data_IF_899391991236
#
_entry.id   IF_899391991236
#
_cell.length_a   1.000
_cell.length_b   1.000
_cell.length_c   1.000
_cell.angle_alpha   90.00
_cell.angle_beta   90.00
_cell.angle_gamma   90.00
#
_symmetry.space_group_name_H-M   'P 1'
#
loop_
_entity.id
_entity.type
_entity.pdbx_description
1 polymer ?
#
# COMPACT_ATOMS: atom_id res chain seq x y z
N UNK A 1 -0.61 5.65 5.34
CA UNK A 1 0.99 5.08 4.84
C UNK A 1 0.70 3.73 4.55
N UNK A 2 1.05 3.08 3.52
CA UNK A 2 0.25 1.72 2.92
C UNK A 2 1.12 0.19 4.00
N UNK A 3 0.18 -0.44 4.26
CA UNK A 3 0.47 -1.21 4.87
C UNK A 3 0.19 -2.72 3.45
N UNK A 4 1.31 -3.28 2.77
CA UNK A 4 1.46 -4.36 1.97
C UNK A 4 1.62 -5.62 2.78
N UNK A 5 0.64 -6.90 1.64
CA UNK A 5 1.47 -7.93 2.17
C UNK A 5 0.68 -8.86 1.01
N UNK A 6 1.86 -9.89 0.30
CA UNK A 6 2.02 -10.35 -0.80
C UNK A 6 1.11 -11.56 -0.69
N UNK A 7 0.89 -12.09 0.88
CA UNK A 7 -0.45 -13.20 0.75
C UNK A 7 -1.79 -12.75 0.73
N UNK A 8 -1.83 -11.21 1.43
CA UNK A 8 -3.25 -10.96 1.60
C UNK A 8 -3.55 -10.53 0.26
N UNK A 9 -2.87 -9.95 -0.78
CA UNK A 9 -2.84 -9.40 -2.24
C UNK A 9 -3.75 -10.98 -3.18
N UNK A 10 -2.83 -11.86 -2.95
CA UNK A 10 -2.97 -13.02 -3.52
C UNK A 10 -4.78 -13.75 -3.32
N UNK A 11 -4.55 -13.52 -1.69
CA UNK A 11 -6.10 -13.88 -0.92
C UNK A 11 -6.99 -13.22 -1.71
N UNK A 12 -7.07 -11.88 -2.01
CA UNK A 12 -7.79 -11.04 -1.71
C UNK A 12 -8.47 -10.69 -3.22
N UNK A 13 -7.49 -10.87 -4.10
CA UNK A 13 -7.89 -11.04 -5.97
C UNK A 13 -8.68 -12.85 -6.10
N UNK A 14 -8.20 -13.80 -4.97
CA UNK A 14 -8.82 -15.15 -5.36
C UNK A 14 -10.45 -14.85 -4.07
N UNK A 15 -10.59 -14.07 -3.30
CA UNK A 15 -11.90 -13.92 -3.19
C UNK A 15 -12.53 -13.20 -4.15
N UNK A 16 -12.26 -11.77 -4.58
CA UNK A 16 -13.36 -11.47 -5.04
C UNK A 16 -13.18 -11.40 -6.55
N UNK A 17 -12.68 -12.31 -7.00
CA UNK A 17 -12.47 -12.63 -8.75
C UNK A 17 -12.80 -14.07 -9.02
N UNK A 18 -12.49 -14.88 -7.82
CA UNK A 18 -12.79 -16.55 -8.14
C UNK A 18 -11.32 -17.21 -8.65
N UNK A 19 -10.38 -16.25 -9.19
CA UNK A 19 -9.39 -16.60 -9.60
C UNK A 19 -7.95 -16.45 -9.33
N UNK A 20 -6.88 -16.65 -10.02
CA UNK A 20 -5.75 -17.56 -8.91
C UNK A 20 -4.93 -16.06 -9.73
N UNK A 21 -4.40 -15.00 -9.03
CA UNK A 21 -3.35 -14.40 -8.83
C UNK A 21 -2.00 -14.63 -9.40
N UNK A 22 -1.71 -15.34 -8.86
CA UNK A 22 -0.09 -15.74 -9.59
C UNK A 22 -0.30 -16.20 -10.82
N UNK A 23 -1.37 -16.85 -11.29
CA UNK A 23 -1.76 -17.52 -12.68
C UNK A 23 -1.60 -16.56 -13.52
N UNK A 24 -2.86 -15.40 -12.97
CA UNK A 24 -3.06 -14.20 -14.06
C UNK A 24 -1.76 -13.60 -14.61
N UNK A 25 -1.00 -13.16 -13.74
CA UNK A 25 0.27 -12.55 -13.35
C UNK A 25 1.38 -13.07 -14.33
N UNK A 26 1.68 -14.60 -14.15
CA UNK A 26 2.70 -15.11 -14.69
C UNK A 26 2.23 -15.09 -16.20
N UNK A 27 1.18 -15.35 -16.71
CA UNK A 27 0.73 -15.09 -18.30
C UNK A 27 1.08 -13.85 -18.62
N UNK A 28 0.35 -12.74 -17.94
CA UNK A 28 0.90 -11.06 -18.23
C UNK A 28 2.29 -11.13 -18.21
N UNK A 29 3.14 -11.36 -17.36
CA UNK A 29 4.51 -11.85 -17.50
C UNK A 29 5.38 -12.88 -18.63
N UNK A 30 4.82 -13.40 -19.31
CA UNK A 30 5.15 -14.25 -20.50
C UNK A 30 4.78 -13.42 -21.25
N UNK A 31 3.52 -12.78 -21.75
CA UNK A 31 3.70 -11.98 -22.93
C UNK A 31 4.69 -10.83 -23.27
N UNK A 32 4.86 -10.00 -21.93
CA UNK A 32 6.06 -8.88 -21.73
C UNK A 32 7.12 -9.79 -21.77
N UNK A 33 7.60 -10.74 -21.84
CA UNK A 33 9.08 -11.12 -21.99
C UNK A 33 8.90 -11.64 -23.76
N UNK A 34 8.14 -11.80 -24.11
CA UNK A 34 7.99 -11.78 -25.45
C UNK A 34 7.65 -10.57 -26.53
N UNK A 35 7.94 -9.87 -25.73
CA UNK A 35 7.66 -8.08 -26.29
C UNK A 35 6.29 -7.88 -26.86
N UNK A 36 5.08 -8.75 -26.04
CA UNK A 36 3.86 -7.86 -26.64
C UNK A 36 3.08 -7.58 -25.13
N UNK A 37 3.72 -6.42 -24.66
CA UNK A 37 3.42 -5.99 -23.42
C UNK A 37 1.88 -4.95 -23.89
N UNK A 38 2.01 -4.70 -24.75
CA UNK A 38 0.60 -3.95 -25.32
C UNK A 38 -0.85 -4.78 -25.45
N UNK A 39 -0.03 -6.33 -25.57
CA UNK A 39 -1.19 -7.12 -25.83
C UNK A 39 -2.50 -7.17 -24.80
N UNK A 40 -3.49 -7.55 -25.65
CA UNK A 40 -4.79 -6.81 -24.65
C UNK A 40 -4.99 -8.44 -24.09
N UNK A 41 -5.13 -9.21 -22.84
CA UNK A 41 -5.55 -10.14 -22.64
C UNK A 41 -7.08 -9.80 -22.17
N UNK A 42 -8.07 -10.63 -22.58
CA UNK A 42 -9.70 -10.63 -22.28
C UNK A 42 -9.97 -11.65 -21.24
N UNK A 43 -11.22 -11.16 -20.38
CA UNK A 43 -11.18 -12.26 -19.47
C UNK A 43 -10.85 -11.64 -18.28
N UNK A 44 -10.31 -10.68 -18.11
CA UNK A 44 -8.95 -10.29 -16.53
C UNK A 44 -9.92 -9.09 -16.40
N UNK A 45 -9.80 -9.59 -14.72
CA UNK A 45 -10.65 -8.93 -13.76
C UNK A 45 -8.96 -7.51 -13.41
N UNK A 46 -9.66 -6.22 -13.20
CA UNK A 46 -8.85 -5.50 -12.52
C UNK A 46 -9.43 -4.35 -11.97
N UNK A 47 -8.86 -3.86 -10.70
CA UNK A 47 -9.26 -3.11 -9.76
C UNK A 47 -10.38 -3.14 -8.99
N UNK A 48 -11.57 -3.25 -9.89
CA UNK A 48 -13.36 -3.12 -9.58
C UNK A 48 -14.12 -3.74 -10.64
N UNK A 49 -13.45 -3.56 -11.75
CA UNK A 49 -13.61 -4.02 -12.89
C UNK A 49 -13.00 -5.76 -13.23
N UNK A 50 -14.63 -6.17 -13.19
CA UNK A 50 -14.73 -7.85 -13.78
C UNK A 50 -15.19 -8.18 -14.61
N UNK A 51 -14.39 -8.87 -15.36
CA UNK A 51 -14.79 -9.95 -16.55
C UNK A 51 -14.37 -8.54 -18.08
N UNK A 52 -13.27 -7.44 -17.16
CA UNK A 52 -12.40 -6.84 -18.68
C UNK A 52 -11.07 -7.11 -19.55
N UNK A 53 -10.86 -6.49 -20.08
CA UNK A 53 -9.93 -6.22 -21.03
C UNK A 53 -8.94 -5.53 -20.88
N UNK A 54 -7.41 -6.22 -20.37
CA UNK A 54 -6.07 -5.19 -19.91
C UNK A 54 -5.48 -5.15 -20.86
N UNK A 55 -4.38 -4.56 -20.91
CA UNK A 55 -3.15 -4.90 -21.75
C UNK A 55 -2.06 -6.08 -20.67
N UNK A 56 -1.13 -6.86 -21.16
CA UNK A 56 -0.21 -7.44 -20.28
C UNK A 56 0.63 -6.53 -19.56
N UNK A 57 0.89 -5.72 -19.91
CA UNK A 57 2.08 -4.63 -19.10
C UNK A 57 1.13 -4.11 -18.09
N UNK A 58 -0.37 -3.41 -17.97
CA UNK A 58 -1.55 -3.07 -17.45
C UNK A 58 -1.63 -3.87 -15.94
N UNK A 59 -1.99 -4.92 -16.74
CA UNK A 59 -2.33 -6.16 -15.51
C UNK A 59 -0.80 -6.45 -14.75
N UNK A 60 0.21 -6.48 -15.57
CA UNK A 60 1.29 -6.98 -14.45
C UNK A 60 1.82 -5.70 -13.52
N UNK A 61 1.71 -4.60 -14.25
CA UNK A 61 2.36 -2.99 -13.15
C UNK A 61 1.59 -3.44 -12.22
N UNK A 62 -0.16 -3.43 -12.06
CA UNK A 62 -0.72 -3.02 -11.11
C UNK A 62 -0.54 -3.90 -9.57
N UNK A 63 -0.55 -5.56 -10.28
CA UNK A 63 -0.11 -6.21 -9.71
C UNK A 63 1.22 -7.17 -9.31
N UNK A 64 1.95 -6.13 -9.18
CA UNK A 64 3.44 -6.54 -9.45
C UNK A 64 3.55 -7.29 -7.65
N UNK A 65 4.28 -8.20 -7.28
CA UNK A 65 4.37 -8.74 -5.92
C UNK A 65 5.82 -7.97 -5.79
N UNK A 66 5.50 -6.86 -4.99
CA UNK A 66 6.61 -5.89 -4.38
C UNK A 66 6.58 -5.24 -3.77
N UNK A 67 7.67 -6.22 -2.74
CA UNK A 67 7.70 -5.60 -1.05
C UNK A 67 8.02 -3.80 -0.98
N UNK A 68 8.28 -3.27 -1.85
CA UNK A 68 8.25 -1.40 -2.44
C UNK A 68 7.17 -0.94 -2.11
N UNK A 69 6.10 -1.74 -2.43
CA UNK A 69 4.62 -1.40 -1.86
C UNK A 69 4.39 -1.14 -0.42
N UNK A 70 5.25 -2.03 0.53
CA UNK A 70 5.35 -2.20 2.34
C UNK A 70 5.56 -0.69 2.80
N UNK A 71 5.31 0.34 2.89
CA UNK A 71 5.70 1.54 3.65
C UNK A 71 7.13 0.96 4.64
N UNK A 72 6.51 -0.16 5.80
CA UNK A 72 7.36 -0.79 6.41
C UNK A 72 8.50 -0.89 5.86
N UNK A 73 8.71 -1.85 5.09
CA UNK A 73 10.02 -2.40 4.22
C UNK A 73 10.69 -0.76 4.02
N UNK A 74 10.16 -0.13 3.75
CA UNK A 74 11.16 1.15 3.34
C UNK A 74 11.51 1.88 4.54
N UNK A 75 10.98 2.07 4.81
CA UNK A 75 11.50 2.69 6.57
C UNK A 75 13.06 2.61 6.80
N UNK A 76 13.20 1.56 6.93
CA UNK A 76 14.77 1.35 7.46
C UNK A 76 15.66 1.98 6.20
N UNK A 77 15.55 2.42 5.47
CA UNK A 77 16.79 2.82 4.45
C UNK A 77 16.54 4.69 4.17
N UNK A 78 15.46 5.24 5.02
CA UNK A 78 15.37 6.56 4.99
C UNK A 78 16.24 7.70 6.06
N UNK A 79 16.86 7.99 5.46
CA UNK A 79 18.01 8.19 6.53
C UNK A 79 17.34 10.14 6.88
N UNK A 80 16.33 10.75 6.41
CA UNK A 80 16.01 11.82 6.71
C UNK A 80 14.86 11.45 8.04
N UNK A 81 15.12 12.89 8.77
CA UNK A 81 13.52 12.91 9.86
C UNK A 81 12.15 12.20 9.19
N UNK A 82 11.70 11.13 9.36
CA UNK A 82 10.24 10.87 8.89
C UNK A 82 9.00 10.82 9.93
N UNK A 83 7.95 11.99 9.84
CA UNK A 83 6.60 11.61 10.98
C UNK A 83 5.90 10.95 10.11
N UNK A 84 4.91 9.91 11.01
CA UNK A 84 4.00 8.80 10.16
C UNK A 84 2.88 9.48 11.26
N UNK A 85 1.63 9.54 10.60
CA UNK A 85 0.53 9.93 11.42
C UNK A 85 -0.46 8.32 11.17
N UNK A 86 -0.76 8.25 12.46
CA UNK A 86 -1.99 6.76 12.48
C UNK A 86 -3.36 7.46 12.84
N UNK A 87 -4.50 7.19 12.31
CA UNK A 87 -5.70 7.40 13.28
C UNK A 87 -6.47 6.38 14.33
N UNK A 88 -6.62 6.45 15.44
CA UNK A 88 -7.11 5.22 16.43
C UNK A 88 -8.26 4.56 15.97
N UNK A 89 -9.43 5.56 14.41
CA UNK A 89 -10.55 4.64 13.74
C UNK A 89 -10.04 4.31 13.11
N UNK A 90 -8.90 4.21 11.80
CA UNK A 90 -8.59 3.85 10.88
C UNK A 90 -9.02 2.69 10.60
N UNK A 91 -9.98 2.34 9.30
CA UNK A 91 -10.51 0.86 8.96
C UNK A 91 -10.01 0.12 7.47
N UNK A 92 -9.15 1.32 6.92
CA UNK A 92 -8.19 1.45 5.39
C UNK A 92 -6.78 0.68 6.46
N UNK A 93 -6.14 1.14 6.85
CA UNK A 93 -4.98 1.28 7.11
C UNK A 93 -5.13 0.47 8.64
N UNK A 94 -5.66 -0.85 9.21
CA UNK A 94 -5.49 -1.35 10.67
C UNK A 94 -4.31 -1.56 11.16
N UNK A 95 -3.88 -1.42 12.00
CA UNK A 95 -2.96 -1.78 12.87
C UNK A 95 -1.39 -1.48 12.69
N UNK A 96 -1.29 0.19 12.08
CA UNK A 96 -0.55 0.44 11.74
C UNK A 96 0.61 0.99 12.78
N UNK A 97 0.42 1.50 13.94
CA UNK A 97 0.86 1.72 14.87
C UNK A 97 1.76 0.19 15.51
N UNK A 98 0.54 -1.07 15.74
CA UNK A 98 1.93 -2.09 15.92
C UNK A 98 2.61 -2.25 15.11
N UNK A 99 2.21 -2.56 13.87
CA UNK A 99 3.33 -2.70 12.61
C UNK A 99 4.66 -1.76 12.42
N UNK A 100 4.15 -0.69 13.27
CA UNK A 100 5.28 0.32 12.88
C UNK A 100 6.53 0.59 14.58
N UNK A 101 5.78 -0.24 15.81
CA UNK A 101 6.91 -0.48 16.54
C UNK A 101 8.09 -0.99 16.71
N UNK A 102 8.33 -2.15 16.06
CA UNK A 102 9.49 -2.20 15.66
C UNK A 102 10.59 -1.74 14.90
N UNK A 103 10.36 -0.79 14.29
CA UNK A 103 10.96 0.01 13.76
C UNK A 103 11.49 0.89 14.04
N UNK A 104 10.24 1.64 15.49
CA UNK A 104 10.58 3.15 16.17
C UNK A 104 11.78 3.05 17.58
N UNK A 105 11.96 1.23 17.88
CA UNK A 105 12.24 0.75 18.57
C UNK A 105 14.19 0.97 17.92
N UNK A 106 14.23 0.57 16.95
CA UNK A 106 15.93 0.34 16.21
C UNK A 106 16.17 1.66 15.68
N UNK A 107 14.97 2.87 15.50
CA UNK A 107 15.41 3.95 14.38
C UNK A 107 14.90 5.47 15.26
N UNK A 108 16.00 6.42 15.78
CA UNK A 108 15.64 7.31 16.27
C UNK A 108 14.73 8.92 15.42
N UNK A 109 15.21 8.70 13.91
CA UNK A 109 14.20 9.28 13.18
C UNK A 109 13.32 9.46 12.48
N UNK A 110 12.99 7.94 13.33
CA UNK A 110 11.31 7.68 12.63
C UNK A 110 10.45 8.21 13.91
N UNK A 111 9.41 9.28 13.52
CA UNK A 111 8.06 9.55 14.46
C UNK A 111 7.17 9.09 14.33
N UNK A 112 6.12 8.56 15.24
CA UNK A 112 4.65 8.08 15.07
C UNK A 112 4.16 8.79 15.86
N UNK A 113 2.92 9.70 15.70
CA UNK A 113 1.87 10.33 15.92
C UNK A 113 0.79 9.63 15.91
N UNK A 114 -0.47 9.81 16.79
CA UNK A 114 -1.38 8.86 16.68
C UNK A 114 -2.60 10.02 16.93
N UNK A 115 -3.44 10.41 15.99
CA UNK A 115 -4.51 11.15 16.17
C UNK A 115 -5.66 10.57 17.09
N UNK A 116 -5.77 10.76 17.74
CA UNK A 116 -7.34 10.08 18.60
C UNK A 116 -8.30 10.60 17.88
N UNK A 117 -9.44 9.73 18.44
CA UNK A 117 -11.30 9.55 17.40
C UNK A 117 -10.87 9.68 15.59
N UNK A 118 -9.44 9.63 15.28
CA UNK A 118 -9.46 9.68 13.89
C UNK A 118 -9.63 8.95 12.69
N UNK A 119 -10.29 8.92 11.86
CA UNK A 119 -10.33 7.86 10.57
C UNK A 119 -9.02 8.03 9.44
N UNK A 120 -9.59 7.16 8.54
CA UNK A 120 -8.30 7.38 7.77
C UNK A 120 -7.94 8.79 6.90
N UNK A 121 -9.17 9.68 7.02
CA UNK A 121 -9.28 10.80 6.26
C UNK A 121 -8.97 12.11 7.56
N UNK A 122 -8.81 12.08 8.33
CA UNK A 122 -8.03 12.92 9.12
C UNK A 122 -8.86 13.84 9.02
N UNK A 123 -10.33 14.19 8.85
CA UNK A 123 -11.41 15.49 8.65
C UNK A 123 -11.33 16.19 10.12
N UNK A 124 -11.84 17.74 9.89
CA UNK A 124 -12.44 18.00 11.29
C UNK A 124 -11.26 18.20 12.29
N UNK A 125 -11.25 18.54 13.21
CA UNK A 125 -10.26 18.23 14.12
C UNK A 125 -9.03 17.98 14.13
N UNK A 126 -9.23 16.46 13.56
CA UNK A 126 -8.01 15.66 13.40
C UNK A 126 -6.94 15.85 12.31
N UNK A 127 -7.48 17.00 11.34
CA UNK A 127 -6.63 17.51 10.20
C UNK A 127 -6.10 18.69 10.95
N UNK A 128 -6.83 19.36 11.68
CA UNK A 128 -6.20 20.23 12.70
C UNK A 128 -4.41 20.09 13.36
N UNK A 129 -5.41 18.99 14.32
CA UNK A 129 -4.04 18.64 15.31
C UNK A 129 -3.09 17.84 14.55
N UNK A 130 -3.18 17.41 13.26
CA UNK A 130 -2.51 16.76 12.17
C UNK A 130 -1.10 18.03 11.37
N UNK A 131 -1.52 19.25 11.24
CA UNK A 131 -1.30 20.25 10.77
C UNK A 131 -0.40 21.19 11.78
N UNK A 132 -0.66 21.02 13.03
CA UNK A 132 0.27 21.34 14.11
C UNK A 132 1.34 20.73 14.19
N UNK A 133 0.85 19.24 14.46
CA UNK A 133 2.04 17.89 14.86
C UNK A 133 3.49 18.62 13.76
N UNK A 134 2.97 18.31 12.47
CA UNK A 134 3.42 19.27 11.17
C UNK A 134 4.40 19.73 11.19
N UNK A 135 4.31 20.97 11.81
CA UNK A 135 4.51 22.10 11.84
C UNK A 135 5.69 22.19 13.11
N UNK A 136 5.46 21.60 14.50
CA UNK A 136 6.01 21.01 15.24
C UNK A 136 7.45 20.31 14.85
N UNK A 137 7.20 19.51 13.99
CA UNK A 137 8.10 18.43 14.02
C UNK A 137 9.08 19.32 12.74
N UNK A 138 8.85 19.85 11.80
CA UNK A 138 9.62 20.78 10.96
C UNK A 138 10.76 21.77 11.41
N UNK A 139 9.51 22.48 12.90
CA UNK A 139 10.39 23.58 13.08
C UNK A 139 11.25 23.06 14.48
N UNK A 140 11.45 21.91 14.92
CA UNK A 140 11.83 21.11 15.75
C UNK A 140 13.01 20.27 15.55
#
# INVERSE_FOLDING_TARGET
PQLWDEQAEIKHYQEKYHKDLTKELAKANALIKQGKADQVMPHTDLVYCKDSKVTAESFADYHQLNENMDTIHLLPSISKPVLIFAGTEDKVVKHLPEKIAPVLEKQKNITLYVVEDSDHSFIDMSGEEAVEEMVNFIQN
#
